data_IF_204742747391
#
_entry.id   IF_204742747391
#
_cell.length_a   1.000
_cell.length_b   1.000
_cell.length_c   1.000
_cell.angle_alpha   90.00
_cell.angle_beta   90.00
_cell.angle_gamma   90.00
#
_symmetry.space_group_name_H-M   'P 1'
#
loop_
_entity.id
_entity.type
_entity.pdbx_description
1 polymer ?
#
# COMPACT_ATOMS: atom_id res chain seq x y z
N UNK A 1 49.80 -13.90 -18.19
CA UNK A 1 49.13 -14.09 -19.03
C UNK A 1 47.90 -13.50 -18.53
N UNK A 2 47.43 -12.35 -18.95
CA UNK A 2 46.12 -11.62 -18.42
C UNK A 2 44.86 -11.87 -19.56
N UNK A 3 43.74 -12.50 -18.93
CA UNK A 3 42.79 -12.21 -19.04
C UNK A 3 41.57 -11.83 -18.04
N UNK A 4 40.11 -11.68 -18.49
CA UNK A 4 40.06 -10.35 -17.88
C UNK A 4 38.67 -9.99 -17.05
N UNK A 5 38.37 -8.89 -16.34
CA UNK A 5 37.23 -8.33 -16.18
C UNK A 5 36.15 -7.77 -16.94
N UNK A 6 34.80 -8.63 -16.58
CA UNK A 6 33.89 -8.26 -17.30
C UNK A 6 32.61 -7.34 -16.56
N UNK A 7 33.30 -5.97 -17.33
CA UNK A 7 32.45 -4.83 -16.79
C UNK A 7 31.52 -5.00 -17.78
N UNK A 8 30.23 -4.94 -17.78
CA UNK A 8 29.43 -4.68 -18.80
C UNK A 8 28.83 -3.35 -18.62
N UNK A 9 28.90 -2.78 -19.34
CA UNK A 9 27.87 -1.24 -19.48
C UNK A 9 26.91 -1.23 -20.17
N UNK A 10 25.82 -0.76 -19.83
CA UNK A 10 24.66 -0.31 -20.05
C UNK A 10 23.17 -1.51 -20.63
N UNK A 11 22.31 -1.35 -19.87
CA UNK A 11 21.11 -1.72 -19.51
C UNK A 11 20.03 -0.42 -19.24
N UNK A 12 20.06 0.74 -19.73
CA UNK A 12 19.35 2.00 -19.42
C UNK A 12 18.32 2.12 -19.31
N UNK A 13 17.62 2.14 -18.62
CA UNK A 13 15.88 1.87 -18.28
C UNK A 13 15.40 3.29 -18.50
N UNK A 14 14.39 2.92 -19.54
CA UNK A 14 14.31 4.09 -19.96
C UNK A 14 13.26 4.71 -18.87
N UNK A 15 13.26 5.69 -18.15
CA UNK A 15 12.47 6.48 -17.43
C UNK A 15 11.31 7.20 -18.09
N UNK A 16 9.67 6.26 -18.15
CA UNK A 16 8.84 6.50 -18.36
C UNK A 16 7.64 6.95 -17.50
N UNK A 17 7.71 8.50 -17.39
CA UNK A 17 7.18 9.48 -16.26
C UNK A 17 6.00 8.90 -16.61
N UNK A 18 5.24 8.56 -15.59
CA UNK A 18 3.65 8.34 -15.48
C UNK A 18 3.36 6.96 -14.72
N UNK A 19 3.45 7.79 -12.96
CA UNK A 19 2.63 6.99 -12.57
C UNK A 19 2.16 5.38 -12.23
N UNK A 20 3.22 4.59 -12.16
CA UNK A 20 2.96 3.08 -12.23
C UNK A 20 2.81 2.66 -10.09
N UNK A 21 1.88 3.28 -9.83
CA UNK A 21 1.20 2.60 -9.06
C UNK A 21 1.07 1.12 -9.07
N UNK A 22 2.27 0.50 -8.72
CA UNK A 22 1.91 -0.91 -9.03
C UNK A 22 0.82 -1.39 -8.40
N UNK A 23 -0.55 -2.08 -9.44
CA UNK A 23 -1.40 -2.55 -8.41
C UNK A 23 -1.29 -2.99 -7.50
N UNK A 24 -2.08 -3.51 -6.61
CA UNK A 24 -1.61 -4.83 -5.89
C UNK A 24 -2.60 -5.52 -5.98
N UNK A 25 -1.67 -6.71 -5.98
CA UNK A 25 -1.95 -8.04 -6.66
C UNK A 25 -3.55 -8.67 -7.06
N UNK A 26 -4.35 -8.09 -5.63
CA UNK A 26 -5.60 -8.50 -6.02
C UNK A 26 -6.58 -7.70 -6.59
N UNK A 27 -6.11 -5.83 -6.96
CA UNK A 27 -6.87 -5.40 -7.77
C UNK A 27 -7.32 -5.99 -8.92
N UNK A 28 -6.10 -6.19 -9.55
CA UNK A 28 -6.50 -7.34 -10.99
C UNK A 28 -7.49 -8.51 -10.40
N UNK A 29 -7.63 -9.22 -10.26
CA UNK A 29 -8.39 -10.13 -9.48
C UNK A 29 -9.71 -9.26 -9.39
N UNK A 30 -9.91 -8.68 -8.35
CA UNK A 30 -11.41 -7.91 -8.53
C UNK A 30 -12.04 -7.14 -9.82
N UNK A 31 -11.06 -6.55 -10.34
CA UNK A 31 -11.27 -5.72 -11.83
C UNK A 31 -11.58 -6.89 -13.05
N UNK A 32 -11.19 -8.11 -12.76
CA UNK A 32 -11.55 -9.00 -13.84
C UNK A 32 -12.87 -10.03 -13.21
N UNK A 33 -13.23 -10.18 -12.00
CA UNK A 33 -14.17 -10.20 -11.63
C UNK A 33 -15.93 -9.29 -11.36
N UNK A 34 -15.32 -7.61 -11.61
CA UNK A 34 -16.53 -6.98 -11.56
C UNK A 34 -16.87 -6.68 -13.21
N UNK A 35 -15.67 -7.20 -14.02
CA UNK A 35 -15.89 -6.92 -15.83
C UNK A 35 -16.75 -8.34 -16.02
N UNK A 36 -16.48 -9.67 -15.30
CA UNK A 36 -17.35 -10.51 -15.73
C UNK A 36 -18.70 -10.46 -14.46
N UNK A 37 -19.42 -9.65 -13.70
CA UNK A 37 -20.41 -9.63 -13.45
C UNK A 37 -20.96 -8.46 -13.75
N UNK A 38 -20.32 -7.38 -14.82
CA UNK A 38 -20.55 -6.41 -15.80
C UNK A 38 -21.54 -7.69 -17.26
N UNK A 39 -20.35 -8.42 -17.59
CA UNK A 39 -21.10 -9.06 -18.88
C UNK A 39 -22.38 -9.62 -18.53
N UNK A 40 -22.08 -10.60 -17.18
CA UNK A 40 -23.65 -11.06 -16.83
C UNK A 40 -24.56 -10.20 -16.65
N UNK A 41 -24.87 -9.22 -15.68
CA UNK A 41 -25.85 -7.95 -16.23
C UNK A 41 -26.27 -7.70 -17.73
N UNK A 42 -25.37 -7.23 -18.48
CA UNK A 42 -25.44 -6.98 -20.00
C UNK A 42 -26.12 -7.89 -20.45
N UNK A 43 -25.82 -9.17 -20.01
CA UNK A 43 -26.49 -10.17 -20.69
C UNK A 43 -27.81 -11.08 -20.33
N UNK A 44 -28.26 -10.51 -18.99
CA UNK A 44 -29.37 -10.53 -18.36
C UNK A 44 -30.66 -9.42 -18.28
N UNK A 45 -30.01 -8.44 -19.03
CA UNK A 45 -30.43 -7.40 -19.02
C UNK A 45 -31.16 -7.27 -20.88
N UNK A 46 -30.01 -7.96 -21.90
CA UNK A 46 -30.03 -7.95 -23.30
C UNK A 46 -31.38 -9.30 -22.90
N UNK A 47 -31.52 -10.14 -22.40
CA UNK A 47 -32.46 -11.20 -22.27
C UNK A 47 -33.93 -10.52 -22.10
N UNK A 48 -33.68 -9.69 -20.70
CA UNK A 48 -34.83 -9.13 -20.63
C UNK A 48 -35.83 -8.22 -21.47
N UNK A 49 -34.51 -7.41 -22.33
CA UNK A 49 -35.05 -6.63 -23.46
C UNK A 49 -35.82 -8.00 -24.23
N UNK A 50 -35.29 -8.45 -24.73
CA UNK A 50 -35.77 -9.97 -26.04
C UNK A 50 -37.30 -9.91 -25.31
N UNK A 51 -37.21 -10.71 -23.72
CA UNK A 51 -39.09 -10.98 -23.52
C UNK A 51 -40.10 -10.08 -23.52
N UNK A 52 -39.35 -8.60 -23.39
CA UNK A 52 -40.18 -7.99 -22.83
C UNK A 52 -40.68 -7.44 -24.34
N UNK A 53 -39.90 -7.56 -25.53
CA UNK A 53 -40.31 -7.33 -27.02
C UNK A 53 -41.16 -8.66 -27.45
N UNK A 54 -40.90 -9.64 -26.81
CA UNK A 54 -42.07 -11.23 -26.95
C UNK A 54 -43.55 -11.05 -26.18
N UNK A 55 -43.25 -10.45 -25.03
CA UNK A 55 -44.37 -10.00 -24.65
C UNK A 55 -45.51 -8.73 -24.91
N UNK A 56 -44.59 -8.23 -25.58
CA UNK A 56 -45.45 -6.44 -26.06
C UNK A 56 -46.10 -7.55 -27.37
N UNK A 57 -44.69 -7.96 -28.23
CA UNK A 57 -45.55 -9.07 -29.42
C UNK A 57 -47.02 -9.99 -29.21
N UNK A 58 -47.18 -10.94 -28.12
CA UNK A 58 -47.67 -11.34 -27.75
C UNK A 58 -48.98 -10.32 -26.95
N UNK A 59 -48.92 -9.04 -26.56
CA UNK A 59 -50.02 -8.73 -26.15
C UNK A 59 -50.38 -8.07 -27.62
N UNK A 60 -49.30 -7.90 -28.37
CA UNK A 60 -49.75 -7.18 -29.32
C UNK A 60 -50.66 -8.37 -30.74
N UNK A 61 -50.87 -9.14 -30.75
CA UNK A 61 -51.32 -10.47 -31.03
C UNK A 61 -52.77 -10.67 -30.47
N UNK A 62 -52.53 -10.80 -28.81
CA UNK A 62 -53.67 -10.71 -28.16
C UNK A 62 -55.00 -10.01 -28.62
N UNK A 63 -54.44 -8.98 -29.22
CA UNK A 63 -55.34 -7.93 -29.17
C UNK A 63 -55.70 -7.47 -30.52
N UNK A 64 -55.04 -8.23 -31.29
CA UNK A 64 -55.82 -8.25 -32.88
C UNK A 64 -56.34 -9.35 -33.35
N UNK A 65 -56.86 -10.65 -32.05
CA UNK A 65 -57.58 -11.01 -32.03
C UNK A 65 -59.23 -10.32 -31.51
N UNK A 66 -59.91 -9.65 -32.76
CA UNK A 66 -61.36 -9.41 -32.14
C UNK A 66 -61.71 -10.30 -32.06
N UNK A 67 -62.97 -10.22 -30.89
CA UNK A 67 -63.84 -11.27 -30.58
C UNK A 67 -64.49 -11.49 -31.51
N UNK A 68 -64.58 -12.93 -32.09
CA UNK A 68 -65.35 -12.77 -33.32
C UNK A 68 -66.71 -13.55 -32.66
N UNK A 69 -67.68 -12.33 -32.33
CA UNK A 69 -68.95 -12.51 -32.13
C UNK A 69 -69.40 -11.42 -33.08
N UNK A 70 -70.03 -11.86 -34.13
CA UNK A 70 -71.09 -11.91 -35.20
C UNK A 70 -72.06 -10.26 -34.97
N UNK A 71 -71.94 -9.19 -35.61
CA UNK A 71 -73.05 -8.71 -35.48
C UNK A 71 -72.90 -7.92 -36.76
N UNK A 72 -73.95 -7.83 -37.71
CA UNK A 72 -74.45 -7.50 -39.28
C UNK A 72 -75.43 -6.07 -38.62
N UNK A 73 -74.86 -5.59 -39.89
CA UNK A 73 -75.92 -4.38 -40.17
C UNK A 73 -77.29 -4.20 -39.62
N UNK A 74 -77.70 -2.93 -39.46
CA UNK A 74 -79.18 -2.75 -39.49
C UNK A 74 -79.42 -1.19 -38.66
N UNK A 75 -79.72 -0.55 -39.01
CA UNK A 75 -80.26 1.07 -38.51
C UNK A 75 -81.48 0.43 -38.07
N UNK A 76 -81.79 0.53 -36.25
CA UNK A 76 -82.73 0.50 -35.23
C UNK A 76 -81.93 1.97 -34.61
N UNK A 77 -82.80 3.35 -34.72
CA UNK A 77 -83.30 4.16 -33.57
C UNK A 77 -83.56 3.36 -32.30
N UNK A 78 -82.24 3.23 -31.42
CA UNK A 78 -82.64 2.87 -30.73
C UNK A 78 -82.77 3.75 -29.28
N UNK A 79 -84.12 3.80 -29.11
CA UNK A 79 -85.12 4.04 -27.91
C UNK A 79 -83.58 3.15 -26.97
N UNK A 80 -83.09 4.23 -25.45
CA UNK A 80 -82.14 3.29 -24.64
C UNK A 80 -82.75 2.31 -23.89
N UNK A 81 -82.58 0.82 -24.00
CA UNK A 81 -83.34 -0.33 -23.62
C UNK A 81 -83.33 0.04 -21.80
N UNK A 82 -85.11 0.20 -21.63
CA UNK A 82 -85.04 0.31 -20.21
C UNK A 82 -84.26 -0.39 -19.69
N UNK A 83 -83.83 -0.45 -18.83
CA UNK A 83 -82.38 -1.91 -18.35
C UNK A 83 -83.14 -2.18 -17.11
N UNK A 84 -83.68 -3.45 -16.93
CA UNK A 84 -84.57 -4.33 -16.14
C UNK A 84 -84.03 -4.06 -14.94
N UNK A 85 -84.17 -4.17 -13.89
CA UNK A 85 -83.96 -3.83 -12.48
C UNK A 85 -82.90 -4.84 -12.11
N UNK A 86 -83.05 -6.36 -12.72
CA UNK A 86 -82.17 -7.29 -12.84
C UNK A 86 -80.69 -6.83 -13.76
N UNK A 87 -81.00 -6.33 -14.94
CA UNK A 87 -79.66 -5.99 -15.53
C UNK A 87 -79.05 -4.94 -14.67
N UNK A 88 -79.22 -3.51 -13.96
CA UNK A 88 -78.64 -3.24 -13.24
C UNK A 88 -78.20 -3.51 -11.66
N UNK A 89 -79.26 -4.64 -11.37
CA UNK A 89 -78.17 -5.29 -10.13
C UNK A 89 -76.46 -6.34 -10.83
N UNK A 90 -76.96 -6.83 -11.57
CA UNK A 90 -75.66 -7.63 -12.45
C UNK A 90 -74.65 -7.08 -12.47
N UNK A 91 -75.11 -5.92 -13.35
CA UNK A 91 -73.66 -4.89 -13.81
C UNK A 91 -73.23 -4.14 -12.31
N UNK A 92 -74.07 -3.87 -11.30
CA UNK A 92 -73.66 -3.15 -9.81
C UNK A 92 -72.52 -4.37 -9.14
N UNK A 93 -73.15 -5.41 -9.20
CA UNK A 93 -72.38 -6.46 -8.79
C UNK A 93 -71.24 -6.91 -9.34
N UNK A 94 -71.04 -7.04 -10.45
CA UNK A 94 -69.85 -7.31 -11.65
C UNK A 94 -69.07 -5.31 -11.29
N UNK A 95 -69.40 -4.24 -10.73
CA UNK A 95 -68.43 -3.37 -10.71
C UNK A 95 -68.14 -3.73 -9.12
N UNK A 96 -69.02 -4.13 -8.33
CA UNK A 96 -68.43 -4.45 -7.28
C UNK A 96 -67.00 -5.30 -7.08
N UNK A 97 -67.01 -5.92 -7.92
CA UNK A 97 -66.15 -7.49 -7.85
C UNK A 97 -64.78 -6.51 -8.67
N UNK A 98 -65.01 -6.06 -9.98
CA UNK A 98 -63.78 -5.24 -10.54
C UNK A 98 -63.54 -4.62 -9.32
N UNK A 99 -64.57 -3.76 -8.50
CA UNK A 99 -63.73 -2.45 -7.39
C UNK A 99 -62.69 -3.64 -6.62
N UNK A 100 -63.41 -4.57 -5.73
CA UNK A 100 -63.04 -5.53 -5.16
C UNK A 100 -61.40 -6.27 -5.61
N UNK A 101 -61.65 -6.69 -6.71
CA UNK A 101 -60.24 -7.16 -7.27
C UNK A 101 -58.94 -5.86 -7.45
N UNK A 102 -59.39 -4.68 -8.03
CA UNK A 102 -58.93 -3.22 -8.18
C UNK A 102 -58.21 -3.11 -6.42
N UNK A 103 -59.30 -3.26 -5.49
CA UNK A 103 -58.69 -2.53 -4.64
C UNK A 103 -57.45 -3.53 -3.93
N UNK A 104 -57.69 -5.32 -4.08
CA UNK A 104 -56.63 -6.10 -3.70
C UNK A 104 -55.59 -5.65 -4.08
N UNK A 105 -55.39 -6.00 -5.94
CA UNK A 105 -54.26 -5.48 -6.59
C UNK A 105 -53.55 -4.22 -6.19
N UNK A 106 -54.40 -2.98 -5.68
CA UNK A 106 -53.79 -2.03 -5.42
C UNK A 106 -52.88 -1.87 -3.69
N UNK A 107 -53.41 -2.93 -2.96
CA UNK A 107 -52.64 -3.20 -1.86
C UNK A 107 -51.37 -4.18 -2.19
N UNK A 108 -51.47 -5.34 -3.22
CA UNK A 108 -50.62 -6.03 -3.04
C UNK A 108 -49.65 -5.24 -4.11
N UNK A 109 -49.56 -4.01 -4.77
CA UNK A 109 -48.70 -3.24 -5.68
C UNK A 109 -48.00 -2.21 -4.20
N UNK A 110 -48.77 -1.54 -3.66
CA UNK A 110 -48.64 -0.85 -2.35
C UNK A 110 -47.46 -1.41 -1.12
N UNK A 111 -47.92 -2.76 -1.32
CA UNK A 111 -46.72 -3.88 -0.23
C UNK A 111 -45.37 -4.08 -1.21
N UNK A 112 -45.32 -4.31 -2.17
CA UNK A 112 -44.16 -4.58 -2.89
C UNK A 112 -43.53 -3.29 -3.08
N UNK A 113 -44.09 -1.83 -3.36
CA UNK A 113 -43.37 -0.89 -3.15
C UNK A 113 -42.60 -0.40 -1.90
N UNK A 114 -43.58 -0.84 -0.98
CA UNK A 114 -42.80 -0.72 0.20
C UNK A 114 -41.51 -1.90 0.57
N UNK A 115 -41.42 -3.11 0.26
CA UNK A 115 -40.70 -3.58 0.14
C UNK A 115 -39.20 -3.78 -0.70
N UNK A 116 -39.71 -2.67 -1.91
CA UNK A 116 -38.67 -2.42 -2.85
C UNK A 116 -37.55 -1.36 -2.07
N UNK A 117 -38.96 -0.17 -1.19
CA UNK A 117 -38.09 1.05 -0.35
C UNK A 117 -36.91 0.00 0.54
N UNK A 118 -37.29 -1.06 1.32
CA UNK A 118 -36.74 -1.27 2.38
C UNK A 118 -35.69 -1.62 2.00
N UNK A 119 -35.53 -2.71 0.67
CA UNK A 119 -34.18 -3.61 0.03
C UNK A 119 -33.26 -2.65 -0.42
N UNK A 120 -34.10 -1.58 -0.86
CA UNK A 120 -33.34 -0.19 -1.44
C UNK A 120 -32.11 0.35 -0.65
N UNK A 121 -33.15 0.49 0.56
CA UNK A 121 -32.69 1.60 1.73
C UNK A 121 -31.66 0.17 2.36
N UNK A 122 -31.98 -0.48 2.37
CA UNK A 122 -30.82 -1.50 3.48
C UNK A 122 -29.51 -1.88 2.52
N UNK A 123 -29.71 -2.09 1.28
CA UNK A 123 -28.63 -2.01 -0.15
C UNK A 123 -27.80 -0.79 -0.07
N UNK A 124 -28.13 0.49 0.30
CA UNK A 124 -27.86 1.82 0.04
C UNK A 124 -27.00 2.39 1.56
N UNK A 125 -27.42 1.33 2.93
CA UNK A 125 -26.35 1.40 4.01
C UNK A 125 -25.64 0.42 3.96
N UNK A 126 -25.62 -0.68 3.31
CA UNK A 126 -24.48 -1.74 3.01
C UNK A 126 -23.54 -1.14 2.55
N UNK A 127 -23.96 -0.23 1.12
CA UNK A 127 -23.29 0.58 0.34
C UNK A 127 -22.09 1.15 0.92
N UNK A 128 -22.75 2.41 2.00
CA UNK A 128 -22.21 3.13 2.65
C UNK A 128 -21.29 2.69 3.75
N UNK A 129 -21.45 2.02 4.51
CA UNK A 129 -20.60 1.39 5.11
C UNK A 129 -19.51 0.43 4.67
N UNK A 130 -19.44 -0.17 3.94
CA UNK A 130 -18.88 -0.95 3.08
C UNK A 130 -17.75 0.08 2.15
N UNK A 131 -18.06 1.64 2.20
CA UNK A 131 -16.94 2.47 1.16
C UNK A 131 -16.65 2.73 2.78
N UNK A 132 -17.36 3.32 3.70
CA UNK A 132 -16.88 3.63 4.60
C UNK A 132 -15.52 2.77 5.23
N UNK A 133 -15.80 1.54 5.70
CA UNK A 133 -14.68 0.50 5.89
C UNK A 133 -13.59 0.25 4.93
N UNK A 134 -13.92 0.48 3.66
CA UNK A 134 -12.36 0.35 2.53
C UNK A 134 -12.06 1.69 2.79
N UNK A 135 -12.54 2.73 2.56
CA UNK A 135 -11.88 3.95 3.19
C UNK A 135 -11.10 4.31 4.23
N UNK A 136 -11.31 3.30 5.40
CA UNK A 136 -10.27 3.15 6.85
C UNK A 136 -9.86 2.06 6.17
N UNK A 137 -9.46 1.05 5.71
CA UNK A 137 -8.38 0.36 5.89
C UNK A 137 -7.95 0.80 4.65
N UNK A 138 -7.73 1.71 3.61
CA UNK A 138 -6.65 1.88 3.02
C UNK A 138 -5.91 3.30 3.55
N UNK A 139 -6.40 4.22 4.46
CA UNK A 139 -5.96 4.79 5.49
C UNK A 139 -4.85 4.66 6.55
N UNK A 140 -5.82 2.92 7.29
CA UNK A 140 -4.55 2.65 7.99
C UNK A 140 -3.51 2.18 7.48
N UNK A 141 -3.43 1.36 6.51
CA UNK A 141 -2.28 0.96 5.39
C UNK A 141 -1.22 2.48 5.28
N UNK A 142 -1.64 3.17 4.75
CA UNK A 142 -1.20 4.48 4.26
C UNK A 142 -0.46 4.87 5.75
N UNK A 143 -1.13 5.15 6.81
CA UNK A 143 -0.77 5.19 8.16
C UNK A 143 0.64 4.13 8.71
N UNK A 144 0.51 3.52 8.21
CA UNK A 144 1.23 2.03 8.47
C UNK A 144 2.59 2.44 7.85
N UNK A 145 2.64 2.79 6.12
CA UNK A 145 3.36 2.46 5.62
C UNK A 145 3.96 4.06 5.70
N UNK A 146 3.75 4.69 6.36
CA UNK A 146 4.33 6.57 6.78
C UNK A 146 5.41 5.75 7.65
N UNK A 147 4.40 5.74 9.29
CA UNK A 147 5.23 5.09 10.04
C UNK A 147 6.26 3.98 9.95
N UNK A 148 6.38 3.07 9.08
CA UNK A 148 7.32 1.90 8.71
C UNK A 148 8.70 2.68 8.02
N UNK A 149 8.29 3.79 6.93
CA UNK A 149 9.19 4.80 6.37
C UNK A 149 9.60 5.67 7.37
N UNK A 150 9.03 6.14 8.89
CA UNK A 150 9.76 7.04 9.56
C UNK A 150 10.63 6.44 10.58
N UNK A 151 10.47 5.19 10.53
CA UNK A 151 11.45 4.32 11.71
C UNK A 151 12.66 3.95 10.73
N UNK A 152 12.72 3.29 9.29
CA UNK A 152 13.86 3.17 8.93
C UNK A 152 14.63 4.74 8.32
N UNK A 153 14.32 5.47 8.65
CA UNK A 153 14.72 6.89 8.67
C UNK A 153 15.25 7.32 9.45
N UNK A 154 14.45 6.65 10.96
CA UNK A 154 14.83 7.28 12.55
C UNK A 154 16.43 6.34 12.54
N UNK A 155 16.44 5.02 11.91
CA UNK A 155 17.62 4.02 12.38
C UNK A 155 18.52 4.31 12.07
N UNK A 156 17.77 5.23 10.30
CA UNK A 156 19.55 4.83 9.57
C UNK A 156 20.38 6.38 10.23
N UNK A 157 19.31 7.29 10.49
CA UNK A 157 19.87 8.55 11.29
C UNK A 157 20.45 8.09 12.57
N UNK A 158 19.55 7.50 13.02
CA UNK A 158 20.39 6.81 14.32
C UNK A 158 21.68 6.17 14.43
N UNK A 159 22.04 4.95 13.07
CA UNK A 159 23.36 4.55 12.77
C UNK A 159 24.39 5.71 12.50
N UNK A 160 23.80 6.75 12.12
CA UNK A 160 24.89 8.02 11.02
C UNK A 160 25.49 8.53 12.65
N UNK A 161 24.60 8.96 13.33
CA UNK A 161 24.53 9.55 14.78
C UNK A 161 25.63 8.38 15.85
N UNK A 162 25.51 7.39 16.04
CA UNK A 162 25.87 6.47 16.53
C UNK A 162 27.32 6.55 16.07
N UNK A 163 27.52 6.04 15.00
CA UNK A 163 29.00 6.26 14.44
C UNK A 163 29.92 7.64 14.15
N UNK A 164 28.89 8.60 13.59
CA UNK A 164 29.39 9.47 14.69
C UNK A 164 30.47 10.38 15.86
N UNK A 165 29.52 9.78 16.89
CA UNK A 165 29.93 9.81 18.06
C UNK A 165 31.20 9.25 18.25
N UNK A 166 30.94 7.78 17.68
CA UNK A 166 32.28 6.62 17.64
C UNK A 166 33.78 7.26 16.72
N UNK A 167 33.40 7.81 16.22
CA UNK A 167 34.47 8.76 15.60
C UNK A 167 35.02 9.41 16.07
N UNK A 168 34.52 10.42 17.05
CA UNK A 168 34.66 11.70 17.56
C UNK A 168 35.24 11.21 19.09
N UNK A 169 34.51 9.85 19.26
CA UNK A 169 35.39 9.31 20.76
C UNK A 169 36.77 8.86 20.46
N UNK A 170 37.01 8.07 19.20
CA UNK A 170 37.78 7.57 18.95
C UNK A 170 38.88 8.37 18.94
N UNK A 171 39.10 9.91 17.85
CA UNK A 171 39.39 10.97 17.56
C UNK A 171 39.87 11.61 19.06
N UNK A 172 39.16 11.43 20.07
CA UNK A 172 39.56 12.45 21.73
C UNK A 172 40.94 11.01 21.97
N UNK A 173 40.73 10.12 22.26
CA UNK A 173 41.33 8.94 23.06
C UNK A 173 42.57 9.02 21.71
N UNK A 174 42.77 8.92 20.73
CA UNK A 174 43.90 9.10 19.78
C UNK A 174 44.63 10.33 20.02
N UNK A 175 44.41 11.25 20.10
CA UNK A 175 44.26 12.17 20.72
C UNK A 175 45.02 12.48 22.32
N UNK A 176 44.38 12.14 23.27
CA UNK A 176 44.85 11.97 24.49
C UNK A 176 46.39 10.25 24.34
N UNK A 177 46.34 9.27 23.62
CA UNK A 177 47.57 8.71 23.38
C UNK A 177 48.41 9.45 22.81
N UNK A 178 48.36 10.43 21.84
CA UNK A 178 49.63 11.14 20.98
C UNK A 178 50.11 12.17 22.10
N UNK A 179 49.17 12.93 23.14
CA UNK A 179 49.35 13.42 24.31
C UNK A 179 50.39 12.86 25.55
N UNK A 180 50.25 12.15 25.64
CA UNK A 180 50.75 11.08 27.02
C UNK A 180 51.56 10.57 26.36
N UNK A 181 52.16 10.29 25.03
CA UNK A 181 53.12 10.01 24.85
C UNK A 181 54.49 11.06 24.76
N UNK A 182 53.84 12.11 24.01
CA UNK A 182 54.33 13.69 24.02
C UNK A 182 54.60 13.84 25.57
N UNK A 183 54.31 14.13 26.19
CA UNK A 183 54.28 14.41 27.66
C UNK A 183 55.70 13.02 28.41
N UNK A 184 55.54 11.52 28.05
CA UNK A 184 56.59 10.92 28.49
C UNK A 184 57.59 10.71 27.96
N UNK A 185 57.68 11.39 26.26
CA UNK A 185 58.97 11.52 26.02
C UNK A 185 59.61 12.85 26.29
N UNK A 186 58.66 14.04 26.84
CA UNK A 186 59.89 15.08 27.07
C UNK A 186 59.94 14.99 28.52
N UNK A 187 59.66 14.28 29.24
CA UNK A 187 60.29 14.09 30.55
C UNK A 187 61.29 13.24 30.37
N UNK A 188 61.46 12.26 29.40
CA UNK A 188 62.23 11.38 29.34
C UNK A 188 63.45 12.15 28.47
N UNK A 189 62.97 13.00 28.06
CA UNK A 189 64.59 14.02 27.31
C UNK A 189 65.53 14.49 28.15
N UNK A 190 65.52 15.09 29.69
CA UNK A 190 66.66 16.32 30.01
C UNK A 190 67.47 14.65 30.30
N UNK A 191 66.90 13.29 31.17
CA UNK A 191 67.23 12.38 31.54
C UNK A 191 68.29 11.62 30.31
N UNK A 192 67.95 11.64 29.49
CA UNK A 192 68.73 11.49 28.19
C UNK A 192 70.10 12.14 27.64
N UNK A 193 69.68 13.48 27.54
CA UNK A 193 70.71 14.69 27.67
C UNK A 193 71.71 14.45 28.35
N UNK A 194 71.34 14.04 29.71
CA UNK A 194 72.20 14.21 31.04
C UNK A 194 72.87 13.33 30.78
N UNK A 195 72.82 11.48 30.50
CA UNK A 195 73.38 10.93 30.23
C UNK A 195 74.64 10.97 28.89
N UNK A 196 73.98 11.53 27.82
CA UNK A 196 74.80 11.71 26.69
C UNK A 196 76.16 12.85 27.05
N UNK A 197 75.78 13.93 27.89
CA UNK A 197 77.13 14.75 27.93
C UNK A 197 77.68 13.79 29.11
N UNK A 198 77.23 13.18 30.15
CA UNK A 198 78.07 12.46 30.86
C UNK A 198 78.89 11.64 30.05
N UNK A 199 78.12 10.86 29.32
CA UNK A 199 79.26 9.82 28.12
C UNK A 199 80.16 10.47 27.71
N UNK A 200 80.00 11.83 27.33
CA UNK A 200 80.93 12.43 25.74
C UNK A 200 81.74 13.35 27.26
N UNK A 201 81.59 13.29 28.18
CA UNK A 201 82.62 14.09 29.57
C UNK A 201 83.84 12.52 30.18
N UNK A 202 83.32 11.57 29.94
CA UNK A 202 83.99 10.52 30.82
C UNK A 202 84.37 9.60 29.17
N UNK A 203 84.11 10.16 27.38
CA UNK A 203 84.86 9.66 26.61
C UNK A 203 86.14 10.49 27.15
N UNK A 204 86.07 12.01 27.32
CA UNK A 204 86.93 13.27 26.94
C UNK A 204 88.09 12.64 28.05
N UNK A 205 87.33 12.45 29.42
CA UNK A 205 87.95 12.18 30.99
C UNK A 205 89.12 11.06 30.55
N UNK A 206 88.89 10.04 29.82
CA UNK A 206 89.67 8.83 29.75
C UNK A 206 90.73 8.82 28.68
N UNK A 207 90.02 9.83 27.62
CA UNK A 207 91.01 9.98 26.72
C UNK A 207 92.47 10.90 27.16
N UNK A 208 92.43 11.74 28.18
CA UNK A 208 93.20 12.32 29.07
C UNK A 208 93.82 11.23 29.78
N UNK A 209 93.83 10.74 30.71
CA UNK A 209 94.40 9.67 31.02
C UNK A 209 94.93 8.29 30.27
N UNK A 210 94.71 8.53 28.85
CA UNK A 210 95.31 7.18 28.18
C UNK A 210 94.43 5.95 28.53
N UNK A 211 93.36 5.71 28.44
CA UNK A 211 92.76 4.82 28.32
C UNK A 211 92.28 4.87 27.64
N UNK A 212 91.40 3.86 26.29
CA UNK A 212 91.18 3.51 25.03
C UNK A 212 89.24 4.06 25.63
N UNK A 213 88.73 5.01 24.79
CA UNK A 213 87.54 5.02 24.66
C UNK A 213 86.76 4.26 24.25
N UNK A 214 85.74 3.71 25.14
CA UNK A 214 84.71 2.82 24.43
C UNK A 214 83.76 3.38 23.50
N UNK A 215 83.82 1.77 22.30
CA UNK A 215 83.13 2.54 21.06
C UNK A 215 81.83 2.84 21.65
N UNK A 216 81.03 3.43 20.59
CA UNK A 216 79.33 3.96 20.94
C UNK A 216 78.94 2.61 20.42
N UNK A 217 79.52 1.62 19.91
CA UNK A 217 78.76 0.49 19.71
C UNK A 217 78.26 -0.74 20.81
N UNK A 218 79.19 -0.50 21.72
CA UNK A 218 78.72 -1.62 22.84
C UNK A 218 78.04 -1.21 23.79
N UNK A 219 76.90 -0.94 23.89
CA UNK A 219 75.62 -0.58 24.73
C UNK A 219 74.47 -0.38 24.17
N UNK A 220 73.88 -0.87 23.07
CA UNK A 220 72.38 -0.73 22.39
C UNK A 220 72.05 -2.23 22.30
N UNK A 221 72.63 -3.67 22.48
CA UNK A 221 72.14 -4.52 22.27
C UNK A 221 71.24 -5.35 23.22
N UNK A 222 71.30 -5.06 24.77
CA UNK A 222 70.84 -5.97 25.91
C UNK A 222 69.34 -5.45 26.58
N UNK A 223 68.90 -4.64 25.55
CA UNK A 223 67.47 -4.79 26.48
C UNK A 223 66.34 -4.11 25.87
N UNK A 224 65.98 -5.02 24.99
CA UNK A 224 64.70 -5.50 23.44
C UNK A 224 64.27 -7.19 23.39
N UNK A 225 64.89 -7.91 24.90
CA UNK A 225 64.10 -9.21 24.38
C UNK A 225 63.30 -10.03 25.33
N UNK A 226 62.83 -8.85 26.42
CA UNK A 226 62.18 -9.54 28.05
C UNK A 226 60.70 -9.16 27.85
N UNK A 227 60.00 -8.64 26.51
CA UNK A 227 58.34 -8.67 26.82
C UNK A 227 57.63 -8.88 25.92
N UNK A 228 57.46 -9.93 24.98
CA UNK A 228 56.28 -10.24 24.24
C UNK A 228 55.80 -12.01 24.82
N UNK A 229 55.92 -12.11 26.44
CA UNK A 229 54.98 -13.35 26.21
C UNK A 229 53.84 -12.93 27.73
N UNK A 230 52.94 -12.44 27.45
CA UNK A 230 51.61 -12.57 28.53
C UNK A 230 50.71 -11.63 28.34
N UNK A 231 49.48 -12.63 27.95
CA UNK A 231 48.22 -12.19 27.48
C UNK A 231 47.56 -11.30 26.29
#
# INVERSE_FOLDING_TARGET
>A
MAAPNGMQPGGGAPYGLGSAIMPSAGHHQDMAHVWGLVEQLSGILHENRERWEELQSGIARAQIRPGNGDLGNGDVEGHAPEETAAEMQTRLVEAERKIEALSNAYKDQAQLVTEYENGLHEMVKLLRDRYNERSHEINSIHTYYHQLLSTSRNETLQAQLTHQAWQASLARVSEGVRLAYKEKTEQSLPYLKKIAALKEENRLLRQKVGWDPPSDSSGEEDEGEGERRGR
#
